data_IF_559393091966
#
_entry.id   IF_559393091966
#
_cell.length_a   1.000
_cell.length_b   1.000
_cell.length_c   1.000
_cell.angle_alpha   90.00
_cell.angle_beta   90.00
_cell.angle_gamma   90.00
#
_symmetry.space_group_name_H-M   'P 1'
#
loop_
_entity.id
_entity.type
_entity.pdbx_description
1 polymer ?
#
# COMPACT_ATOMS: atom_id res chain seq x y z
N UNK A 1 67.13 48.67 -11.85
CA UNK A 1 65.76 49.52 -11.27
C UNK A 1 64.83 49.71 -12.61
N UNK A 2 63.84 49.62 -13.31
CA UNK A 2 62.76 48.60 -12.94
C UNK A 2 62.04 47.96 -14.19
N UNK A 3 61.94 46.68 -14.05
CA UNK A 3 61.23 46.09 -15.01
C UNK A 3 59.94 46.25 -14.70
N UNK A 4 59.36 47.39 -15.39
CA UNK A 4 57.56 47.12 -15.44
C UNK A 4 57.12 45.68 -16.44
N UNK A 5 56.14 45.24 -15.38
CA UNK A 5 55.44 43.65 -15.54
C UNK A 5 54.29 44.17 -16.42
N UNK A 6 53.87 43.88 -17.68
CA UNK A 6 52.92 43.60 -18.33
C UNK A 6 51.64 43.07 -17.10
N UNK A 7 50.57 43.49 -17.04
CA UNK A 7 49.69 42.77 -16.67
C UNK A 7 48.75 41.61 -17.76
N UNK A 8 48.79 39.97 -17.64
CA UNK A 8 47.78 39.88 -18.27
C UNK A 8 46.79 39.68 -17.79
N UNK A 9 46.13 40.11 -19.10
CA UNK A 9 44.73 39.95 -19.16
C UNK A 9 43.62 38.52 -18.88
N UNK A 10 43.17 38.70 -18.10
CA UNK A 10 42.55 37.59 -18.15
C UNK A 10 41.04 37.52 -18.89
N UNK A 11 40.80 36.39 -20.29
CA UNK A 11 39.71 36.97 -20.84
C UNK A 11 38.70 35.82 -20.54
N UNK A 12 37.66 36.23 -19.12
CA UNK A 12 36.73 35.52 -18.96
C UNK A 12 35.69 35.06 -19.87
N UNK A 13 36.13 35.22 -21.17
CA UNK A 13 34.79 34.50 -22.08
C UNK A 13 35.19 33.18 -22.69
N UNK A 14 36.06 32.11 -21.89
CA UNK A 14 36.19 30.97 -22.81
C UNK A 14 34.77 30.19 -21.23
N UNK A 15 33.63 29.72 -21.94
CA UNK A 15 33.31 28.68 -21.01
C UNK A 15 34.00 27.69 -21.29
N UNK A 16 34.02 26.75 -20.41
CA UNK A 16 34.66 25.89 -18.98
C UNK A 16 34.26 24.35 -19.80
N UNK A 17 35.45 23.55 -20.87
CA UNK A 17 35.30 22.70 -21.35
C UNK A 17 34.59 21.57 -19.97
N UNK A 18 34.30 21.95 -18.80
CA UNK A 18 33.81 21.08 -17.77
C UNK A 18 32.18 21.02 -18.06
N UNK A 19 31.99 22.28 -18.77
CA UNK A 19 30.20 22.04 -18.94
C UNK A 19 30.16 21.26 -20.53
N UNK A 20 30.88 21.11 -20.96
CA UNK A 20 30.99 20.42 -22.46
C UNK A 20 30.88 19.03 -22.08
N UNK A 21 32.06 18.43 -21.13
CA UNK A 21 32.02 17.23 -20.47
C UNK A 21 30.90 16.46 -19.90
N UNK A 22 30.28 17.46 -18.73
CA UNK A 22 28.71 16.87 -18.32
C UNK A 22 27.77 17.19 -19.39
N UNK A 23 27.30 17.97 -20.07
CA UNK A 23 26.46 17.40 -21.43
C UNK A 23 26.94 16.37 -22.33
N UNK A 24 28.09 16.57 -22.68
CA UNK A 24 28.13 14.77 -23.13
C UNK A 24 28.03 13.95 -22.01
N UNK A 25 28.27 13.63 -20.87
CA UNK A 25 27.96 12.65 -20.13
C UNK A 25 26.72 12.13 -20.08
N UNK A 26 25.67 13.47 -19.72
CA UNK A 26 24.18 12.85 -20.09
C UNK A 26 23.32 12.55 -21.33
N UNK A 27 24.30 12.67 -22.48
CA UNK A 27 23.22 12.14 -23.58
C UNK A 27 23.26 10.86 -24.04
N UNK A 28 24.06 9.80 -23.49
CA UNK A 28 24.11 8.60 -24.45
C UNK A 28 24.09 7.13 -22.90
N UNK A 29 23.58 7.46 -21.68
CA UNK A 29 23.41 6.49 -20.84
C UNK A 29 22.17 6.07 -21.46
N UNK A 30 22.44 5.43 -22.47
CA UNK A 30 21.80 4.23 -23.25
C UNK A 30 21.41 2.82 -22.27
N UNK A 31 20.21 2.98 -21.35
CA UNK A 31 19.40 2.59 -20.35
C UNK A 31 18.49 1.64 -21.21
N UNK A 32 19.71 0.02 -21.43
CA UNK A 32 19.28 -0.71 -21.88
C UNK A 32 17.56 -1.14 -21.43
N UNK A 33 16.77 -1.69 -22.28
CA UNK A 33 15.19 -1.85 -21.27
C UNK A 33 15.84 -3.47 -20.70
N UNK A 34 15.65 -3.44 -19.37
CA UNK A 34 16.20 -4.52 -18.99
C UNK A 34 14.87 -5.37 -18.98
N UNK A 35 15.20 -6.78 -19.85
CA UNK A 35 14.00 -7.48 -19.92
C UNK A 35 13.34 -7.38 -19.37
N UNK A 36 12.10 -7.39 -19.80
CA UNK A 36 11.07 -7.61 -18.17
C UNK A 36 10.64 -9.04 -17.35
N UNK A 37 11.30 -9.29 -17.09
CA UNK A 37 11.66 -10.26 -15.87
C UNK A 37 10.07 -10.61 -15.74
N UNK A 38 9.34 -11.60 -15.75
CA UNK A 38 8.55 -12.18 -15.51
C UNK A 38 8.31 -11.87 -14.18
N UNK A 39 7.17 -11.48 -13.04
CA UNK A 39 7.09 -11.35 -11.83
C UNK A 39 7.14 -12.89 -11.55
N UNK A 40 8.17 -13.14 -10.34
CA UNK A 40 8.18 -14.24 -9.69
C UNK A 40 6.41 -14.91 -8.87
N UNK A 41 6.40 -16.02 -9.16
CA UNK A 41 4.76 -16.25 -8.69
C UNK A 41 5.32 -16.42 -7.27
N UNK A 42 4.11 -15.91 -6.54
CA UNK A 42 4.25 -16.31 -4.78
C UNK A 42 4.62 -17.53 -5.04
N UNK A 43 5.16 -18.15 -4.03
CA UNK A 43 5.30 -19.35 -3.15
C UNK A 43 3.95 -19.67 -2.78
N UNK A 44 3.74 -21.30 -2.80
CA UNK A 44 2.89 -22.13 -2.45
C UNK A 44 2.44 -21.85 -0.85
N UNK A 45 3.26 -21.34 -0.05
CA UNK A 45 3.02 -21.07 1.32
C UNK A 45 2.51 -19.98 1.61
N UNK A 46 3.15 -18.53 0.89
CA UNK A 46 2.35 -17.26 0.48
C UNK A 46 0.99 -17.52 0.01
N UNK A 47 0.60 -18.29 -0.88
CA UNK A 47 -0.73 -18.67 -1.47
C UNK A 47 -1.70 -19.03 -0.60
N UNK A 48 -1.14 -20.02 0.66
CA UNK A 48 -1.89 -20.45 1.34
C UNK A 48 -2.63 -19.47 2.57
N UNK A 49 -1.80 -18.21 2.99
CA UNK A 49 -1.90 -17.83 3.99
C UNK A 49 -2.97 -16.07 3.21
N UNK A 50 -3.09 -15.69 1.59
CA UNK A 50 -3.30 -15.12 1.09
C UNK A 50 -4.06 -15.21 -0.36
N UNK A 51 -4.81 -14.29 -1.05
CA UNK A 51 -4.84 -14.18 -2.32
C UNK A 51 -4.34 -13.03 -3.07
N UNK A 52 -3.67 -13.52 -3.78
CA UNK A 52 -2.60 -12.53 -5.11
C UNK A 52 -3.40 -12.19 -5.70
N UNK A 53 -3.12 -11.04 -6.56
CA UNK A 53 -3.69 -10.69 -7.94
C UNK A 53 -2.60 -10.03 -8.75
N UNK A 54 -2.50 -10.39 -10.07
CA UNK A 54 -1.47 -9.97 -10.86
C UNK A 54 -1.34 -8.59 -11.31
N UNK A 55 -1.30 -7.28 -11.09
CA UNK A 55 -1.50 -5.61 -11.18
C UNK A 55 -0.28 -5.35 -12.23
N UNK A 56 -0.62 -4.78 -12.68
CA UNK A 56 -0.04 -3.48 -13.84
C UNK A 56 0.74 -2.41 -12.85
N UNK A 57 2.33 -2.64 -12.84
CA UNK A 57 2.70 -1.27 -11.92
C UNK A 57 3.30 -0.11 -12.98
N UNK A 58 2.33 0.77 -13.18
CA UNK A 58 2.87 2.08 -14.17
C UNK A 58 3.32 3.28 -13.44
N UNK A 59 4.03 3.60 -14.30
CA UNK A 59 4.48 5.10 -13.92
C UNK A 59 3.59 5.90 -14.46
N UNK A 60 3.46 7.07 -13.59
CA UNK A 60 2.46 7.71 -13.78
C UNK A 60 3.87 9.17 -14.25
N UNK A 61 3.95 9.50 -15.57
CA UNK A 61 4.88 10.92 -15.89
C UNK A 61 3.76 12.08 -15.75
N UNK A 62 4.25 13.13 -15.28
CA UNK A 62 4.29 14.27 -15.09
C UNK A 62 3.17 14.95 -16.81
N UNK A 63 2.13 15.13 -16.89
CA UNK A 63 1.42 15.10 -18.19
C UNK A 63 0.09 13.96 -18.40
N UNK A 64 0.02 13.03 -17.13
CA UNK A 64 -1.15 12.09 -16.93
C UNK A 64 -0.92 10.92 -18.32
N UNK A 65 0.49 11.01 -18.66
CA UNK A 65 0.18 9.84 -19.55
C UNK A 65 1.23 8.40 -18.65
N UNK A 66 0.18 7.46 -18.42
CA UNK A 66 0.44 6.54 -17.72
C UNK A 66 1.51 5.39 -19.01
N UNK A 67 3.13 4.70 -17.95
CA UNK A 67 3.71 3.75 -18.83
C UNK A 67 3.96 2.53 -18.11
N UNK A 68 3.49 1.53 -18.23
CA UNK A 68 3.13 0.59 -17.97
C UNK A 68 4.67 -0.25 -17.58
N UNK A 69 5.33 -0.33 -16.33
CA UNK A 69 6.88 -0.44 -16.16
C UNK A 69 7.06 -2.30 -16.30
N UNK A 70 6.40 -2.99 -15.31
CA UNK A 70 6.15 -3.87 -15.06
C UNK A 70 4.78 -4.63 -15.04
N UNK A 71 4.73 -6.02 -14.18
CA UNK A 71 3.89 -6.38 -13.86
C UNK A 71 3.81 -7.27 -12.06
N UNK A 72 3.33 -7.01 -11.41
CA UNK A 72 3.56 -7.58 -9.89
C UNK A 72 2.55 -8.17 -9.20
N UNK A 73 3.13 -9.22 -8.90
CA UNK A 73 1.70 -10.03 -7.34
C UNK A 73 1.38 -9.13 -6.19
N UNK A 74 0.48 -8.12 -5.75
CA UNK A 74 -0.21 -7.89 -4.94
C UNK A 74 -1.18 -8.59 -4.27
N UNK A 75 -0.93 -8.79 -2.52
CA UNK A 75 -2.14 -9.31 -1.91
C UNK A 75 -2.84 -9.01 -2.28
N UNK A 76 -3.96 -9.08 -1.98
CA UNK A 76 -5.67 -9.26 -1.97
C UNK A 76 -6.15 -9.30 -0.20
N UNK A 77 -6.58 -7.80 -0.26
CA UNK A 77 -7.39 -7.72 1.09
C UNK A 77 -7.93 -8.59 1.26
N UNK A 78 -8.03 -9.82 2.53
CA UNK A 78 -9.07 -10.68 2.95
C UNK A 78 -10.44 -10.44 3.11
N UNK A 79 -11.02 -9.14 3.59
CA UNK A 79 -12.31 -8.97 3.64
C UNK A 79 -12.75 -8.66 2.23
N UNK A 80 -12.08 -8.60 0.69
CA UNK A 80 -12.79 -8.87 -0.44
C UNK A 80 -13.59 -10.31 -0.57
N UNK A 81 -12.90 -11.26 0.23
CA UNK A 81 -13.56 -12.39 0.15
C UNK A 81 -14.70 -13.02 1.02
N UNK A 82 -14.81 -12.07 1.71
CA UNK A 82 -16.18 -12.56 2.77
C UNK A 82 -17.42 -12.36 2.16
N UNK A 83 -18.06 -13.17 2.30
CA UNK A 83 -19.79 -13.09 1.91
C UNK A 83 -20.38 -11.96 2.31
N UNK A 84 -21.52 -11.85 1.75
CA UNK A 84 -22.48 -11.00 1.88
C UNK A 84 -22.13 -9.29 2.70
N UNK A 85 -21.23 -9.42 1.34
CA UNK A 85 -20.53 -7.44 1.94
C UNK A 85 -21.14 -6.99 0.53
N UNK A 86 -21.52 -5.75 0.61
CA UNK A 86 -22.34 -4.55 -0.38
C UNK A 86 -20.89 -4.07 -1.22
N UNK A 87 -21.25 -3.59 -1.87
CA UNK A 87 -20.25 -2.80 -2.87
C UNK A 87 -19.73 -1.24 -2.22
N UNK A 88 -21.06 -0.48 -0.97
CA UNK A 88 -20.82 0.04 -0.34
C UNK A 88 -19.42 -0.09 0.61
N UNK A 89 -19.60 -1.08 1.55
CA UNK A 89 -19.36 -1.56 2.58
C UNK A 89 -17.26 -2.20 1.90
N UNK A 90 -17.75 -2.58 0.62
CA UNK A 90 -16.11 -2.93 0.26
C UNK A 90 -15.48 -1.83 -0.02
N UNK A 91 -16.02 -0.44 -0.40
CA UNK A 91 -15.52 0.85 -0.63
C UNK A 91 -14.83 1.49 0.07
N UNK A 92 -16.00 1.55 1.27
CA UNK A 92 -15.25 1.93 2.74
C UNK A 92 -14.55 1.09 3.54
N UNK A 93 -14.53 -0.15 3.75
CA UNK A 93 -13.33 -0.92 4.29
C UNK A 93 -12.09 -0.80 3.09
N UNK A 94 -12.03 -0.55 2.10
CA UNK A 94 -10.60 -0.13 1.12
C UNK A 94 -10.29 1.20 1.70
N UNK A 95 -11.44 2.14 2.00
CA UNK A 95 -10.59 3.89 2.05
C UNK A 95 -10.07 3.58 3.39
N UNK A 96 -10.52 2.69 4.39
CA UNK A 96 -9.86 2.60 5.70
C UNK A 96 -8.90 2.05 5.82
N UNK A 97 -8.21 1.17 5.06
CA UNK A 97 -6.85 0.35 5.07
C UNK A 97 -6.43 1.55 4.50
N UNK A 98 -6.52 2.05 3.27
CA UNK A 98 -5.90 2.83 2.57
C UNK A 98 -5.44 3.92 3.14
N UNK A 99 -6.59 4.46 4.23
CA UNK A 99 -6.05 5.65 4.78
C UNK A 99 -5.29 5.02 6.00
N UNK A 100 -5.44 4.01 6.33
CA UNK A 100 -4.27 2.93 7.69
C UNK A 100 -2.75 3.10 6.46
N UNK A 101 -2.71 2.36 5.76
CA UNK A 101 -1.18 2.68 5.10
C UNK A 101 -0.68 3.87 4.81
N UNK A 102 -1.66 4.51 4.68
CA UNK A 102 -1.45 6.01 4.68
C UNK A 102 -0.76 6.68 6.13
N UNK A 103 -1.35 6.13 7.14
CA UNK A 103 -0.79 6.61 8.54
C UNK A 103 0.53 6.00 8.63
N UNK A 104 0.74 4.71 8.55
CA UNK A 104 2.00 3.92 8.48
C UNK A 104 3.08 4.32 8.35
N UNK A 105 3.18 5.15 7.03
CA UNK A 105 4.47 5.62 6.25
C UNK A 105 4.93 6.40 6.75
N UNK A 106 6.53 6.13 6.70
CA UNK A 106 7.32 6.53 7.66
C UNK A 106 7.49 7.95 6.88
N UNK A 107 7.58 9.08 7.78
CA UNK A 107 7.84 10.51 7.73
C UNK A 107 8.91 10.95 6.76
N UNK A 108 9.88 10.37 6.67
CA UNK A 108 11.43 10.29 6.38
C UNK A 108 11.69 8.79 5.34
N UNK A 109 11.22 8.97 4.13
CA UNK A 109 11.83 8.03 3.17
C UNK A 109 12.73 6.86 3.39
N UNK A 110 11.84 5.56 3.47
CA UNK A 110 12.88 4.59 3.28
C UNK A 110 14.44 4.71 2.36
N UNK A 111 15.82 4.99 3.07
CA UNK A 111 17.02 5.25 2.16
C UNK A 111 16.76 4.31 0.62
N UNK A 112 15.96 3.46 0.73
CA UNK A 112 16.26 2.72 -0.85
C UNK A 112 15.42 3.14 -1.64
N UNK A 113 14.19 3.84 -1.44
CA UNK A 113 13.13 4.83 -2.45
C UNK A 113 14.52 5.72 -3.04
N UNK A 114 15.39 5.33 -4.04
CA UNK A 114 15.88 6.62 -4.16
C UNK A 114 15.07 7.35 -5.37
N UNK A 115 13.43 7.80 -5.44
CA UNK A 115 12.91 8.16 -6.46
C UNK A 115 13.64 10.02 -6.82
N UNK A 116 14.56 9.99 -8.23
CA UNK A 116 15.20 11.15 -8.72
C UNK A 116 14.61 12.59 -7.94
N UNK A 117 15.54 13.23 -7.60
CA UNK A 117 15.43 14.96 -7.14
C UNK A 117 16.56 15.05 -5.83
N UNK A 118 17.65 14.85 -6.00
CA UNK A 118 19.09 15.76 -5.60
C UNK A 118 18.62 17.05 -5.85
N UNK A 119 17.82 18.02 -5.25
CA UNK A 119 17.24 19.33 -5.82
C UNK A 119 16.12 20.30 -4.97
N UNK A 120 16.28 21.16 -4.87
CA UNK A 120 15.18 22.04 -4.11
C UNK A 120 14.45 21.85 -4.18
N UNK A 121 13.14 20.76 -5.19
CA UNK A 121 12.23 20.45 -5.06
C UNK A 121 11.43 18.99 -4.03
N UNK A 122 12.63 18.92 -3.59
CA UNK A 122 12.65 17.53 -2.70
C UNK A 122 11.83 17.82 -1.26
N UNK A 123 12.48 19.13 -0.83
CA UNK A 123 11.85 19.69 0.20
C UNK A 123 10.42 20.66 0.56
N UNK A 124 9.90 20.68 -1.11
CA UNK A 124 8.25 20.71 -1.40
C UNK A 124 7.83 19.58 -1.47
N UNK A 125 8.01 18.20 -1.87
CA UNK A 125 7.61 17.32 -2.00
C UNK A 125 7.41 16.29 -0.42
N UNK A 126 8.28 16.43 -0.18
CA UNK A 126 8.83 15.90 2.09
C UNK A 126 7.72 17.07 2.26
N UNK A 127 7.50 18.16 2.43
CA UNK A 127 6.16 19.17 3.55
C UNK A 127 4.81 18.46 2.60
N UNK A 128 4.51 18.67 1.87
CA UNK A 128 3.11 18.05 1.04
C UNK A 128 3.04 16.24 1.96
N UNK A 129 3.92 15.04 2.35
CA UNK A 129 4.04 14.02 2.40
C UNK A 129 3.74 14.27 3.86
N UNK A 130 5.01 15.22 4.94
CA UNK A 130 4.26 15.39 6.13
C UNK A 130 2.90 15.50 6.23
N UNK A 131 2.05 16.98 5.47
CA UNK A 131 0.77 17.33 5.63
C UNK A 131 -0.09 16.04 5.22
N UNK A 132 -0.01 15.40 4.32
CA UNK A 132 -0.80 14.08 3.72
C UNK A 132 -0.95 12.87 4.40
N UNK A 133 0.39 12.57 5.96
CA UNK A 133 0.30 11.68 7.03
C UNK A 133 -0.18 12.92 7.53
N UNK A 134 -0.13 14.26 7.83
CA UNK A 134 -0.57 14.38 9.14
C UNK A 134 -2.32 14.24 8.54
N UNK A 135 -2.39 14.31 8.03
CA UNK A 135 -4.12 14.69 7.63
C UNK A 135 -4.40 12.98 7.49
N UNK A 136 -3.81 12.02 6.97
CA UNK A 136 -4.30 10.84 7.31
C UNK A 136 -4.96 10.11 8.56
N UNK A 137 -3.62 10.44 9.55
CA UNK A 137 -3.66 10.70 11.10
C UNK A 137 -5.05 10.70 11.47
N UNK A 138 -5.22 12.35 11.37
CA UNK A 138 -6.33 12.85 11.81
C UNK A 138 -7.35 12.61 11.38
N UNK A 139 -7.97 11.93 10.43
CA UNK A 139 -8.86 11.29 9.39
C UNK A 139 -9.50 10.26 9.84
N UNK A 140 -7.82 9.04 10.37
CA UNK A 140 -8.12 7.62 11.08
C UNK A 140 -9.07 8.07 12.13
N UNK A 141 -7.93 9.03 12.94
CA UNK A 141 -8.93 8.83 14.73
C UNK A 141 -10.70 9.29 14.70
N UNK A 142 -10.61 10.37 13.36
CA UNK A 142 -11.98 10.58 14.04
C UNK A 142 -12.86 9.48 13.56
N UNK A 143 -12.30 8.78 12.15
CA UNK A 143 -13.29 7.47 11.60
C UNK A 143 -13.07 6.72 12.79
N UNK A 144 -12.42 5.88 13.61
CA UNK A 144 -11.68 4.98 15.00
C UNK A 144 -12.67 5.51 15.82
N UNK A 145 -12.64 6.87 16.51
CA UNK A 145 -13.78 7.76 17.37
C UNK A 145 -15.32 7.15 16.79
N UNK A 146 -15.75 7.35 15.58
CA UNK A 146 -16.98 7.36 15.19
C UNK A 146 -17.43 5.29 15.48
N UNK A 147 -16.54 4.83 15.63
CA UNK A 147 -16.87 2.94 15.68
C UNK A 147 -16.93 2.74 16.98
N UNK A 148 -16.16 2.66 17.77
CA UNK A 148 -16.43 2.92 19.27
C UNK A 148 -15.63 1.26 20.00
N UNK A 149 -16.83 0.68 20.51
CA UNK A 149 -16.77 -0.54 21.10
C UNK A 149 -16.16 -1.45 20.47
N UNK A 150 -16.34 -2.37 19.14
CA UNK A 150 -15.99 -3.21 18.06
C UNK A 150 -15.23 -2.90 17.17
N UNK A 151 -14.11 -1.54 17.30
CA UNK A 151 -13.09 -1.49 17.38
C UNK A 151 -11.74 -2.25 16.66
N UNK A 152 -11.35 -2.61 17.19
CA UNK A 152 -10.79 -3.91 17.55
C UNK A 152 -11.06 -5.23 16.74
N UNK A 153 -12.10 -5.66 16.56
CA UNK A 153 -12.63 -6.99 15.63
C UNK A 153 -12.34 -6.08 14.29
N UNK A 154 -12.64 -4.85 13.84
CA UNK A 154 -12.66 -3.87 12.54
C UNK A 154 -10.99 -4.31 12.14
N UNK A 155 -10.37 -3.61 12.83
CA UNK A 155 -9.18 -3.63 12.57
C UNK A 155 -8.29 -4.99 12.53
N UNK A 156 -8.19 -5.56 13.44
CA UNK A 156 -8.24 -7.57 13.22
C UNK A 156 -8.59 -7.78 11.71
N UNK A 157 -9.70 -7.61 11.58
CA UNK A 157 -10.41 -8.70 9.82
C UNK A 157 -9.79 -7.49 9.24
N UNK A 158 -10.05 -6.42 8.75
CA UNK A 158 -9.74 -5.01 7.42
C UNK A 158 -8.13 -4.84 7.23
N UNK A 159 -7.59 -4.98 8.63
CA UNK A 159 -6.19 -4.13 8.53
C UNK A 159 -4.83 -5.59 8.42
N UNK A 160 -5.54 -6.24 9.64
CA UNK A 160 -4.30 -7.50 9.80
C UNK A 160 -4.90 -8.90 9.34
N UNK A 161 -6.06 -8.85 8.50
CA UNK A 161 -6.54 -10.21 7.43
C UNK A 161 -6.67 -10.66 8.25
N UNK A 162 -6.87 -11.01 9.57
CA UNK A 162 -7.56 -12.25 10.43
C UNK A 162 -8.53 -12.92 10.07
N UNK A 163 -9.17 -14.31 10.19
CA UNK A 163 -10.14 -14.33 9.71
C UNK A 163 -11.25 -14.58 11.50
N UNK A 164 -12.84 -14.84 11.02
CA UNK A 164 -13.68 -14.17 12.22
C UNK A 164 -13.01 -15.46 13.45
N UNK A 165 -12.39 -16.81 12.62
CA UNK A 165 -12.03 -17.71 13.42
C UNK A 165 -10.66 -17.94 14.38
N UNK A 166 -9.94 -16.57 13.21
CA UNK A 166 -9.08 -16.29 14.19
C UNK A 166 -9.05 -15.17 15.69
N UNK A 167 -9.68 -14.23 15.39
CA UNK A 167 -10.20 -13.78 16.53
C UNK A 167 -10.85 -13.95 17.50
N UNK A 168 -11.78 -14.86 16.71
CA UNK A 168 -12.55 -16.19 17.98
C UNK A 168 -12.04 -16.54 19.14
N UNK A 169 -10.35 -17.15 18.36
CA UNK A 169 -9.57 -17.85 19.03
C UNK A 169 -8.91 -17.12 19.65
N UNK A 170 -8.38 -16.10 19.17
CA UNK A 170 -7.57 -15.26 20.24
C UNK A 170 -8.69 -14.43 20.97
N UNK A 171 -9.23 -13.98 21.43
CA UNK A 171 -10.42 -13.94 22.35
C UNK A 171 -11.08 -14.76 23.58
N UNK A 172 -11.46 -16.25 22.76
CA UNK A 172 -11.97 -16.94 23.61
C UNK A 172 -11.90 -18.57 23.59
N UNK A 173 -10.62 -18.54 23.00
CA UNK A 173 -9.58 -19.73 22.94
C UNK A 173 -9.59 -20.50 21.97
N UNK A 174 -9.03 -21.53 21.72
CA UNK A 174 -9.27 -22.67 20.83
C UNK A 174 -9.14 -24.49 21.30
N UNK A 175 -9.82 -25.36 20.74
CA UNK A 175 -9.45 -26.72 20.93
C UNK A 175 -9.08 -27.21 19.58
N UNK A 176 -8.18 -28.51 20.01
CA UNK A 176 -7.85 -28.90 18.69
C UNK A 176 -8.94 -30.33 17.94
N UNK A 177 -9.52 -29.82 16.97
CA UNK A 177 -10.26 -30.98 16.27
C UNK A 177 -9.43 -31.79 15.14
N UNK A 178 -9.02 -33.36 15.31
CA UNK A 178 -8.85 -33.80 14.21
C UNK A 178 -9.74 -34.38 13.46
N UNK A 179 -9.43 -34.19 12.29
CA UNK A 179 -10.20 -34.16 11.28
C UNK A 179 -9.57 -35.64 10.09
N UNK A 180 -10.05 -36.91 9.83
CA UNK A 180 -9.65 -37.24 9.30
C UNK A 180 -9.98 -37.36 7.94
N UNK A 181 -9.31 -36.61 6.81
CA UNK A 181 -9.10 -36.44 5.39
C UNK A 181 -9.06 -37.82 4.65
N UNK A 182 -10.27 -38.35 4.49
CA UNK A 182 -10.39 -39.46 3.24
C UNK A 182 -9.38 -39.04 2.12
N UNK A 183 -8.20 -40.24 1.82
CA UNK A 183 -7.28 -39.82 0.77
C UNK A 183 -8.58 -39.55 -0.42
N UNK A 184 -8.08 -38.68 -1.61
CA UNK A 184 -8.89 -39.13 -2.59
C UNK A 184 -8.20 -40.05 -3.62
N UNK A 185 -8.64 -41.50 -3.78
CA UNK A 185 -7.94 -42.33 -4.93
C UNK A 185 -6.95 -43.57 -3.27
N UNK A 186 -6.24 -43.45 -4.40
CA UNK A 186 -5.07 -44.41 -3.55
C UNK A 186 -4.28 -44.36 -2.37
N UNK A 187 -4.63 -43.13 -1.99
CA UNK A 187 -3.69 -42.25 -1.14
C UNK A 187 -4.49 -43.12 0.57
N UNK A 188 -3.72 -43.43 1.98
CA UNK A 188 -4.00 -43.44 2.85
C UNK A 188 -4.92 -42.51 3.61
N UNK A 189 -5.82 -42.79 4.57
CA UNK A 189 -6.45 -41.53 5.26
C UNK A 189 -5.51 -40.89 6.01
N UNK A 190 -5.40 -39.55 6.20
CA UNK A 190 -4.62 -39.29 7.23
C UNK A 190 -5.18 -37.84 7.98
N UNK A 191 -5.09 -38.15 9.38
CA UNK A 191 -5.27 -37.64 10.65
C UNK A 191 -4.94 -36.32 10.65
N UNK A 192 -5.17 -34.95 10.08
CA UNK A 192 -4.86 -33.45 10.64
C UNK A 192 -5.48 -32.99 11.37
N UNK A 193 -4.61 -32.46 12.76
CA UNK A 193 -4.76 -31.79 14.07
C UNK A 193 -5.53 -30.42 13.03
N UNK A 194 -6.78 -29.97 13.83
CA UNK A 194 -6.56 -28.36 13.46
C UNK A 194 -7.23 -27.86 14.25
N UNK A 195 -6.89 -26.91 14.79
CA UNK A 195 -6.82 -25.90 15.74
C UNK A 195 -8.29 -25.33 15.18
N UNK A 196 -9.41 -24.93 16.26
CA UNK A 196 -10.74 -24.25 15.65
C UNK A 196 -10.99 -23.84 17.14
N UNK A 197 -12.14 -22.25 17.05
CA UNK A 197 -12.56 -21.95 18.00
C UNK A 197 -13.12 -23.09 19.05
N UNK A 198 -13.31 -22.66 20.28
CA UNK A 198 -13.77 -23.29 21.49
C UNK A 198 -15.30 -23.40 20.93
N UNK A 199 -16.18 -22.83 20.33
CA UNK A 199 -17.37 -22.59 20.06
C UNK A 199 -17.64 -21.77 18.66
N UNK A 200 -18.66 -23.07 17.90
CA UNK A 200 -19.08 -22.01 16.61
C UNK A 200 -20.05 -20.63 17.02
N UNK A 201 -20.62 -20.38 17.94
CA UNK A 201 -21.13 -19.69 18.69
C UNK A 201 -20.14 -17.77 18.59
N UNK A 202 -18.76 -18.56 19.03
CA UNK A 202 -17.80 -17.23 19.39
C UNK A 202 -17.76 -16.59 18.07
N UNK A 203 -17.26 -17.62 17.10
CA UNK A 203 -17.40 -17.05 15.58
C UNK A 203 -18.69 -16.65 15.00
N UNK A 204 -19.96 -16.90 15.29
CA UNK A 204 -20.87 -15.81 14.62
C UNK A 204 -21.18 -14.58 15.65
N UNK A 205 -20.52 -14.51 16.82
CA UNK A 205 -20.60 -13.22 17.85
C UNK A 205 -19.82 -12.21 17.39
N UNK A 206 -18.13 -12.47 16.73
CA UNK A 206 -17.30 -11.72 16.02
C UNK A 206 -17.55 -11.54 14.78
N UNK A 207 -18.81 -12.26 14.26
CA UNK A 207 -18.94 -11.53 13.02
C UNK A 207 -19.76 -10.71 13.05
N UNK A 208 -21.15 -10.89 13.94
CA UNK A 208 -21.84 -9.69 14.41
C UNK A 208 -21.18 -8.53 14.70
N UNK A 209 -20.35 -8.40 15.75
CA UNK A 209 -19.72 -7.17 15.97
C UNK A 209 -18.96 -6.65 14.91
N UNK A 210 -18.40 -7.51 13.78
CA UNK A 210 -17.91 -7.15 12.37
C UNK A 210 -18.47 -6.15 11.68
N UNK A 211 -19.90 -7.07 11.68
CA UNK A 211 -21.04 -5.90 10.62
C UNK A 211 -21.39 -4.88 11.24
N UNK A 212 -21.79 -5.04 12.57
CA UNK A 212 -21.73 -3.99 13.57
C UNK A 212 -21.19 -2.80 13.54
N UNK A 213 -19.84 -2.76 13.76
CA UNK A 213 -18.39 -1.86 13.73
C UNK A 213 -18.52 -1.67 11.61
N UNK A 214 -18.92 -2.84 10.81
CA UNK A 214 -19.06 -2.08 9.49
C UNK A 214 -19.93 -0.96 9.07
N UNK A 215 -21.06 -0.83 9.83
CA UNK A 215 -22.25 -0.49 9.46
C UNK A 215 -21.70 1.55 9.71
N UNK A 216 -21.00 1.32 11.36
CA UNK A 216 -20.74 2.64 11.39
C UNK A 216 -19.56 3.32 10.71
N UNK A 217 -18.47 2.58 9.77
CA UNK A 217 -17.57 2.33 9.22
C UNK A 217 -18.09 3.26 7.93
N UNK A 218 -19.10 2.78 7.21
CA UNK A 218 -19.56 3.48 6.08
C UNK A 218 -20.12 4.79 6.19
N UNK A 219 -20.82 5.03 7.44
CA UNK A 219 -21.66 6.31 8.12
C UNK A 219 -20.16 7.13 8.48
N UNK A 220 -19.17 6.52 8.95
CA UNK A 220 -17.91 7.56 9.38
C UNK A 220 -17.36 7.96 7.66
N UNK A 221 -17.41 7.14 7.02
CA UNK A 221 -16.46 7.13 5.68
C UNK A 221 -17.08 7.96 4.11
N UNK A 222 -18.54 8.21 4.61
CA UNK A 222 -19.18 9.14 3.72
C UNK A 222 -19.11 10.33 3.05
N UNK A 223 -18.64 11.01 4.16
CA UNK A 223 -18.30 12.51 4.10
C UNK A 223 -16.68 12.56 2.72
N UNK A 224 -16.22 11.51 3.50
CA UNK A 224 -14.62 11.95 2.82
C UNK A 224 -14.11 10.89 1.06
N UNK A 225 -15.80 10.22 0.99
CA UNK A 225 -15.55 9.71 -0.22
C UNK A 225 -16.35 10.58 -1.09
N UNK A 226 -17.54 11.02 -0.94
CA UNK A 226 -18.21 12.14 -1.65
C UNK A 226 -17.36 13.15 -2.14
N UNK A 227 -16.19 14.14 -0.95
CA UNK A 227 -14.96 14.57 -0.91
C UNK A 227 -14.10 14.25 -1.64
N UNK A 228 -13.47 13.58 -1.95
CA UNK A 228 -12.90 12.96 -3.14
C UNK A 228 -13.27 12.71 -4.67
N UNK A 229 -14.86 12.49 -4.68
CA UNK A 229 -15.54 12.34 -6.05
C UNK A 229 -15.78 14.04 -6.66
N UNK A 230 -15.90 14.85 -5.54
CA UNK A 230 -15.91 16.50 -6.28
C UNK A 230 -14.49 16.76 -6.50
N UNK A 231 -13.52 16.30 -5.75
CA UNK A 231 -12.16 16.66 -6.05
C UNK A 231 -11.58 15.96 -7.52
N UNK A 232 -11.92 15.25 -7.50
CA UNK A 232 -11.82 14.56 -9.48
C UNK A 232 -12.47 14.94 -9.95
N UNK A 233 -13.45 15.31 -10.03
CA UNK A 233 -14.23 16.00 -11.38
C UNK A 233 -13.85 17.42 -11.53
N UNK A 234 -13.10 18.14 -10.79
CA UNK A 234 -12.64 19.29 -10.83
C UNK A 234 -10.89 19.73 -11.06
N UNK A 235 -10.18 18.32 -11.28
CA UNK A 235 -9.42 18.12 -11.97
C UNK A 235 -9.16 17.68 -13.44
N UNK A 236 -9.98 18.02 -13.96
CA UNK A 236 -10.35 17.45 -15.66
C UNK A 236 -9.81 18.37 -16.29
N UNK A 237 -10.02 19.85 -16.06
CA UNK A 237 -9.44 20.90 -16.89
C UNK A 237 -8.18 21.78 -15.90
N UNK A 238 -6.94 21.50 -17.03
CA UNK A 238 -5.73 22.37 -17.18
C UNK A 238 -4.59 22.06 -18.11
#
# INVERSE_FOLDING_TARGET
MTKHRARDVIDVRRPSTAIETMAAMSRRAHVQPVGRAKPMKPTAEQMRHGSFEEVDIVDKKAGGASITIGHAYRRQPRFTSISGLGTGQIKALTFYRRVFDESEQSETKCALDIGTGSGVGGSHVAIARMESLAFSNITLRTIEGEIGANLDTLRAVALHDQTFSEVAMARYGSRDVQRITLGKGKAPPSVVNTLQPRSGKHRTMVREQFMAALARLVEAVEPYLQTQAKRSLRGGTR
#
